data_IF_421735824136
#
_entry.id   IF_421735824136
#
_cell.length_a   1.000
_cell.length_b   1.000
_cell.length_c   1.000
_cell.angle_alpha   90.00
_cell.angle_beta   90.00
_cell.angle_gamma   90.00
#
_symmetry.space_group_name_H-M   'P 1'
#
loop_
_entity.id
_entity.type
_entity.pdbx_description
1 polymer ?
#
# COMPACT_ATOMS: atom_id res chain seq x y z
N UNK A 1 1.64 3.62 -26.66
CA UNK A 1 2.93 3.30 -25.95
C UNK A 1 2.70 3.02 -24.98
N UNK A 2 3.59 1.92 -24.55
CA UNK A 2 3.34 1.10 -23.25
C UNK A 2 4.41 2.61 -22.39
N UNK A 3 3.85 2.88 -21.07
CA UNK A 3 4.66 3.64 -20.10
C UNK A 3 5.45 2.78 -19.61
N UNK A 4 6.76 3.40 -19.75
CA UNK A 4 8.04 2.38 -19.53
C UNK A 4 8.39 2.55 -17.59
N UNK A 5 7.22 2.59 -17.56
CA UNK A 5 7.37 2.93 -15.69
C UNK A 5 5.79 1.98 -15.50
N UNK A 6 5.34 1.20 -16.51
CA UNK A 6 3.84 0.46 -15.60
C UNK A 6 4.31 -1.07 -15.58
N UNK A 7 3.72 -1.61 -14.72
CA UNK A 7 4.34 -2.84 -14.43
C UNK A 7 3.52 -3.80 -13.99
N UNK A 8 3.23 -5.13 -14.76
CA UNK A 8 2.03 -5.87 -14.79
C UNK A 8 1.93 -6.90 -14.22
N UNK A 9 1.07 -7.82 -13.28
CA UNK A 9 1.78 -9.06 -12.75
C UNK A 9 0.20 -10.18 -13.75
N UNK A 10 0.70 -10.90 -14.58
CA UNK A 10 -0.35 -12.02 -14.98
C UNK A 10 -1.35 -12.19 -13.81
N UNK A 11 -2.43 -12.70 -14.20
CA UNK A 11 -3.73 -13.22 -13.36
C UNK A 11 -2.71 -14.71 -12.72
N UNK A 12 -1.61 -15.47 -12.98
CA UNK A 12 -0.92 -16.40 -12.47
C UNK A 12 -0.40 -15.82 -11.13
N UNK A 13 0.49 -14.86 -11.63
CA UNK A 13 1.54 -14.08 -10.29
C UNK A 13 0.55 -13.97 -9.59
N UNK A 14 -0.47 -12.40 -9.47
CA UNK A 14 -1.31 -12.12 -8.90
C UNK A 14 -2.23 -13.48 -7.67
N UNK A 15 -2.86 -14.11 -8.29
CA UNK A 15 -3.20 -15.05 -7.91
C UNK A 15 -2.71 -15.98 -6.47
N UNK A 16 -1.63 -16.37 -6.92
CA UNK A 16 -0.48 -16.76 -6.14
C UNK A 16 -0.17 -15.90 -4.96
N UNK A 17 0.05 -14.59 -5.42
CA UNK A 17 0.79 -13.58 -4.03
C UNK A 17 -0.67 -12.87 -3.36
N UNK A 18 -1.99 -13.06 -3.79
CA UNK A 18 -3.06 -13.34 -3.49
C UNK A 18 -3.25 -14.47 -2.05
N UNK A 19 -3.05 -15.45 -2.33
CA UNK A 19 -3.06 -16.77 -1.39
C UNK A 19 -2.18 -16.55 -0.62
N UNK A 20 -0.81 -16.14 -0.97
CA UNK A 20 0.08 -15.62 0.37
C UNK A 20 -0.31 -14.90 1.33
N UNK A 21 -0.47 -14.06 0.75
CA UNK A 21 -0.83 -12.50 1.35
C UNK A 21 -2.11 -12.88 2.60
N UNK A 22 -3.29 -13.87 1.82
CA UNK A 22 -4.29 -14.08 3.18
C UNK A 22 -4.02 -14.83 4.11
N UNK A 23 -2.99 -15.39 3.83
CA UNK A 23 -2.17 -16.14 5.22
C UNK A 23 -1.45 -15.79 6.11
N UNK A 24 -1.43 -14.16 5.94
CA UNK A 24 -0.30 -13.21 6.77
C UNK A 24 -1.25 -12.79 7.37
N UNK A 25 -1.18 -12.85 8.67
CA UNK A 25 -1.87 -11.62 9.95
C UNK A 25 -1.14 -10.44 10.19
N UNK A 26 -2.15 -9.48 9.43
CA UNK A 26 -1.59 -7.83 9.62
C UNK A 26 -1.44 -7.35 10.93
N UNK A 27 0.23 -7.17 10.76
CA UNK A 27 0.56 -6.38 12.49
C UNK A 27 1.94 -5.96 12.02
N UNK A 28 1.24 -4.63 10.98
CA UNK A 28 2.35 -3.53 10.99
C UNK A 28 3.69 -3.03 12.15
N UNK A 29 2.90 -3.02 13.54
CA UNK A 29 4.10 -3.33 14.50
C UNK A 29 4.63 -4.55 14.94
N UNK A 30 4.23 -5.83 14.76
CA UNK A 30 4.47 -6.95 14.92
C UNK A 30 6.50 -7.25 14.75
N UNK A 31 7.52 -6.33 14.93
CA UNK A 31 8.31 -6.30 14.79
C UNK A 31 8.91 -6.83 13.39
N UNK A 32 10.09 -7.30 13.54
CA UNK A 32 11.05 -8.58 12.86
C UNK A 32 10.03 -9.26 11.92
N UNK A 33 9.62 -10.27 12.66
CA UNK A 33 8.84 -11.23 12.19
C UNK A 33 8.05 -11.65 11.34
N UNK A 34 7.18 -10.18 11.55
CA UNK A 34 6.07 -9.77 10.22
C UNK A 34 6.52 -9.40 9.15
N UNK A 35 7.78 -8.29 9.28
CA UNK A 35 8.88 -8.13 8.41
C UNK A 35 9.24 -9.19 7.21
N UNK A 36 9.72 -10.07 7.97
CA UNK A 36 10.53 -11.07 7.76
C UNK A 36 9.80 -11.72 6.90
N UNK A 37 8.03 -12.32 7.15
CA UNK A 37 7.87 -13.13 6.30
C UNK A 37 7.23 -12.45 5.21
N UNK A 38 6.87 -11.15 4.86
CA UNK A 38 6.18 -10.04 4.07
C UNK A 38 7.81 -10.33 2.86
N UNK A 39 8.66 -10.15 3.71
CA UNK A 39 9.83 -10.12 2.56
C UNK A 39 10.37 -11.67 1.85
N UNK A 40 10.17 -12.84 2.30
CA UNK A 40 9.85 -14.02 2.41
C UNK A 40 8.86 -14.06 0.99
N UNK A 41 8.03 -13.82 0.99
CA UNK A 41 6.80 -13.67 0.31
C UNK A 41 6.89 -13.06 -0.78
N UNK A 42 7.79 -12.02 -0.82
CA UNK A 42 8.51 -11.05 -2.23
C UNK A 42 9.65 -11.73 -2.41
N UNK A 43 10.29 -12.03 -1.90
CA UNK A 43 11.58 -12.83 -2.86
C UNK A 43 11.19 -14.33 -3.43
N UNK A 44 10.19 -14.69 -3.04
CA UNK A 44 9.51 -16.16 -3.44
C UNK A 44 8.34 -16.15 -4.63
N UNK A 45 7.59 -15.10 -4.52
CA UNK A 45 6.87 -14.71 -5.43
C UNK A 45 6.47 -13.83 -6.36
N UNK A 46 7.14 -12.40 -5.98
CA UNK A 46 7.05 -11.87 -6.89
C UNK A 46 7.98 -11.71 -7.98
N UNK A 47 7.47 -11.64 -9.62
CA UNK A 47 8.35 -12.11 -10.91
C UNK A 47 9.52 -10.82 -10.52
N UNK A 48 10.82 -11.57 -11.03
CA UNK A 48 12.13 -11.23 -11.15
C UNK A 48 12.06 -9.80 -11.49
N UNK A 49 10.95 -9.57 -12.91
CA UNK A 49 11.48 -8.25 -13.65
C UNK A 49 10.32 -7.11 -12.45
N UNK A 50 9.83 -7.02 -11.20
CA UNK A 50 8.98 -6.32 -10.44
C UNK A 50 10.00 -5.77 -9.33
N UNK A 51 10.26 -7.20 -8.55
CA UNK A 51 11.57 -7.45 -7.56
C UNK A 51 12.35 -6.45 -7.78
N UNK A 52 13.40 -6.50 -9.27
CA UNK A 52 14.41 -5.75 -9.99
C UNK A 52 14.36 -4.30 -10.01
N UNK A 53 12.83 -4.31 -10.54
CA UNK A 53 12.52 -2.49 -10.47
C UNK A 53 12.58 -1.79 -9.19
N UNK A 54 11.86 -2.53 -7.80
CA UNK A 54 11.84 -2.23 -6.70
C UNK A 54 13.00 -2.15 -5.92
N UNK A 55 13.89 -3.15 -6.14
CA UNK A 55 15.69 -2.78 -5.74
C UNK A 55 16.22 -1.81 -5.95
N UNK A 56 16.15 -1.55 -7.68
CA UNK A 56 16.74 -0.18 -8.20
C UNK A 56 16.20 1.22 -7.93
N UNK A 57 14.85 0.65 -7.51
CA UNK A 57 14.44 2.18 -7.08
C UNK A 57 14.87 2.79 -5.38
N UNK A 58 15.55 1.66 -4.55
CA UNK A 58 15.74 1.92 -3.43
C UNK A 58 17.13 2.49 -3.82
N UNK A 59 17.89 1.93 -5.06
CA UNK A 59 19.66 2.03 -4.89
C UNK A 59 19.99 3.19 -5.32
N UNK A 60 19.01 3.45 -6.58
CA UNK A 60 18.97 4.38 -7.47
C UNK A 60 19.47 5.94 -7.13
N UNK A 61 20.62 6.58 -7.78
CA UNK A 61 21.03 7.75 -7.37
C UNK A 61 19.81 8.95 -8.24
N UNK A 62 19.18 8.08 -9.13
CA UNK A 62 18.01 8.67 -9.89
C UNK A 62 16.80 8.14 -10.28
N UNK A 63 16.00 7.93 -8.75
CA UNK A 63 14.84 6.73 -9.10
C UNK A 63 13.76 7.39 -10.15
N UNK A 64 13.36 6.53 -10.41
CA UNK A 64 12.05 6.79 -11.14
C UNK A 64 11.37 8.09 -10.49
N UNK A 65 10.43 8.84 -10.87
CA UNK A 65 9.47 9.73 -10.11
C UNK A 65 8.48 9.00 -9.93
N UNK A 66 8.03 8.20 -10.57
CA UNK A 66 6.71 7.05 -10.10
C UNK A 66 6.83 6.06 -10.91
N UNK A 67 6.19 4.65 -10.42
CA UNK A 67 6.23 3.11 -10.82
C UNK A 67 4.40 3.06 -10.48
N UNK A 68 4.36 2.73 -11.76
CA UNK A 68 2.71 2.18 -11.67
C UNK A 68 3.02 0.67 -11.84
N UNK A 69 1.97 -0.13 -10.70
CA UNK A 69 1.55 -1.69 -10.73
C UNK A 69 0.06 -2.20 -10.97
N UNK A 70 0.07 -2.80 -12.17
CA UNK A 70 -1.35 -3.00 -12.57
C UNK A 70 -1.87 -4.78 -12.14
N UNK A 71 -2.92 -4.95 -12.07
CA UNK A 71 -3.35 -6.39 -11.77
C UNK A 71 -2.62 -6.96 -10.42
N UNK A 72 -2.41 -6.17 -9.52
CA UNK A 72 -2.30 -6.38 -7.91
C UNK A 72 -3.06 -7.21 -7.29
N UNK A 73 -3.05 -8.04 -6.56
CA UNK A 73 -4.48 -8.63 -5.57
C UNK A 73 -4.69 -7.85 -4.49
N UNK A 74 -6.07 -8.32 -4.32
CA UNK A 74 -6.72 -6.97 -3.51
C UNK A 74 -7.73 -7.77 -2.95
N UNK A 75 -8.29 -7.01 -1.61
CA UNK A 75 -9.36 -7.71 -0.71
C UNK A 75 -10.70 -8.02 -1.47
N UNK A 76 -11.31 -9.00 -1.55
CA UNK A 76 -12.22 -9.52 -2.27
C UNK A 76 -13.38 -9.67 -1.80
N UNK A 77 -13.51 -8.76 -0.63
CA UNK A 77 -14.64 -8.07 -0.19
C UNK A 77 -14.35 -6.82 1.31
N UNK A 78 -14.41 -5.73 -0.16
CA UNK A 78 -14.24 -4.04 0.73
C UNK A 78 -15.60 -3.94 1.44
N UNK A 79 -15.84 -4.11 2.82
CA UNK A 79 -16.96 -3.46 3.63
C UNK A 79 -16.62 -1.96 3.73
N UNK A 80 -17.22 -0.93 2.78
CA UNK A 80 -17.24 0.50 3.23
C UNK A 80 -17.01 0.76 4.64
N UNK A 81 -15.84 1.36 5.10
CA UNK A 81 -15.57 1.71 6.48
C UNK A 81 -16.52 2.97 6.56
N UNK A 82 -17.57 2.88 7.49
CA UNK A 82 -17.91 4.32 7.39
C UNK A 82 -17.53 5.48 8.09
N UNK A 83 -16.56 4.83 9.04
CA UNK A 83 -15.65 6.42 9.38
C UNK A 83 -14.00 6.22 9.62
N UNK A 84 -13.45 6.71 9.06
CA UNK A 84 -11.95 6.39 9.19
C UNK A 84 -11.25 6.47 10.51
N UNK A 85 -12.12 7.25 11.61
CA UNK A 85 -11.59 7.30 12.87
C UNK A 85 -12.37 6.49 13.83
N UNK A 86 -12.95 5.58 13.24
CA UNK A 86 -13.70 4.57 13.80
C UNK A 86 -13.73 3.58 13.56
N UNK A 87 -12.36 2.68 13.23
CA UNK A 87 -12.16 1.82 12.22
C UNK A 87 -12.29 0.67 13.78
N UNK A 88 -13.65 0.63 13.52
CA UNK A 88 -14.14 -1.32 14.27
C UNK A 88 -13.72 -2.31 13.33
N UNK A 89 -12.76 -3.31 13.82
CA UNK A 89 -12.13 -3.94 13.35
C UNK A 89 -12.93 -4.99 12.38
N UNK A 90 -14.21 -5.20 13.08
CA UNK A 90 -15.44 -5.59 12.52
C UNK A 90 -15.37 -5.33 11.09
N UNK A 91 -15.03 -4.28 10.46
CA UNK A 91 -15.46 -3.72 8.94
C UNK A 91 -14.68 -4.30 8.35
N UNK A 92 -13.70 -5.13 8.24
CA UNK A 92 -12.56 -5.33 7.20
C UNK A 92 -12.42 -6.79 7.79
N UNK A 93 -12.58 -7.80 6.55
CA UNK A 93 -12.36 -9.09 6.71
C UNK A 93 -11.26 -9.55 6.22
N UNK A 94 -10.33 -8.79 5.25
CA UNK A 94 -8.81 -8.79 5.13
C UNK A 94 -7.92 -7.78 5.29
N UNK A 95 -6.76 -7.98 5.15
CA UNK A 95 -5.55 -7.19 5.16
C UNK A 95 -4.56 -7.29 3.67
N UNK A 96 -4.89 -7.87 2.90
CA UNK A 96 -4.42 -8.23 1.43
C UNK A 96 -3.41 -6.98 0.88
N UNK A 97 -4.29 -5.53 0.71
CA UNK A 97 -4.45 -4.75 0.22
C UNK A 97 -2.85 -3.76 1.21
N UNK A 98 -3.31 -3.90 2.96
CA UNK A 98 -2.59 -3.48 3.38
C UNK A 98 -0.95 -4.16 3.96
N UNK A 99 -0.68 -5.50 3.87
CA UNK A 99 0.06 -6.46 3.48
C UNK A 99 1.06 -5.98 2.16
N UNK A 100 0.32 -6.29 1.06
CA UNK A 100 0.83 -5.46 -0.09
C UNK A 100 1.80 -4.27 -0.03
N UNK A 101 0.77 -3.63 0.81
CA UNK A 101 1.59 -2.09 0.62
C UNK A 101 2.70 -2.18 1.68
N UNK A 102 3.01 -2.64 2.27
CA UNK A 102 3.80 -3.09 3.71
C UNK A 102 4.53 -4.07 2.61
N UNK A 103 4.87 -5.02 2.49
CA UNK A 103 5.37 -5.50 1.59
C UNK A 103 6.28 -4.74 0.60
N UNK A 104 6.11 -3.76 -0.23
CA UNK A 104 6.52 -3.20 -1.16
C UNK A 104 7.19 -2.01 -0.42
N UNK A 105 6.95 -1.69 0.76
CA UNK A 105 7.49 -0.34 0.98
C UNK A 105 8.87 -1.12 1.93
N UNK A 106 8.78 -1.95 2.38
CA UNK A 106 9.73 -2.81 2.82
C UNK A 106 11.08 -2.99 1.88
N UNK A 107 10.39 -3.34 0.73
CA UNK A 107 11.43 -3.74 -0.26
C UNK A 107 12.18 -2.00 -1.12
N UNK A 108 11.57 -1.07 -1.05
CA UNK A 108 12.09 0.31 -1.26
C UNK A 108 12.72 1.01 -0.06
N UNK A 109 12.60 0.61 1.60
CA UNK A 109 12.79 1.30 2.62
C UNK A 109 12.60 1.27 3.52
N UNK A 110 12.27 1.62 4.46
CA UNK A 110 11.27 1.44 5.66
C UNK A 110 10.39 2.32 6.69
N UNK A 111 9.22 1.44 6.04
CA UNK A 111 7.98 2.73 6.59
C UNK A 111 8.01 2.66 7.95
N UNK A 112 7.71 3.82 8.20
CA UNK A 112 7.24 4.74 9.53
C UNK A 112 5.63 5.37 9.35
N UNK A 113 5.50 5.53 11.28
CA UNK A 113 4.34 6.69 11.08
C UNK A 113 4.86 7.50 11.69
N UNK A 114 3.70 9.02 11.40
CA UNK A 114 4.19 9.94 12.09
C UNK A 114 2.80 10.12 13.30
N UNK A 115 3.29 10.21 14.58
CA UNK A 115 2.73 10.79 15.39
C UNK A 115 1.36 11.47 15.67
N UNK A 116 1.45 12.29 15.16
CA UNK A 116 0.45 13.74 14.82
C UNK A 116 -0.51 13.41 13.64
N UNK A 117 -0.31 12.40 12.81
CA UNK A 117 -1.14 11.88 11.49
C UNK A 117 -2.06 10.63 12.06
N UNK A 118 -1.65 9.90 12.91
CA UNK A 118 -2.18 8.65 13.16
C UNK A 118 -1.05 8.08 13.87
N UNK A 119 -0.95 6.85 14.40
CA UNK A 119 -0.48 6.18 14.81
C UNK A 119 -0.25 4.51 13.74
N UNK A 120 -1.19 4.70 12.73
CA UNK A 120 -1.32 3.89 12.02
C UNK A 120 -0.09 3.80 10.79
N UNK A 121 0.39 3.07 10.43
CA UNK A 121 1.91 2.68 9.28
C UNK A 121 0.88 3.06 7.84
N UNK A 122 0.03 2.08 8.50
CA UNK A 122 -1.13 2.28 6.66
C UNK A 122 -2.42 3.04 7.23
N UNK A 123 -2.57 3.99 6.26
CA UNK A 123 -3.88 4.76 7.13
C UNK A 123 -4.81 4.26 5.79
N UNK A 124 -6.15 4.03 6.00
CA UNK A 124 -7.68 3.95 4.98
C UNK A 124 -7.97 5.46 5.37
N UNK A 125 -8.35 5.64 3.97
CA UNK A 125 -8.77 6.98 2.97
C UNK A 125 -9.93 6.61 2.88
N UNK A 126 -10.74 7.10 3.64
CA UNK A 126 -12.10 6.84 2.90
C UNK A 126 -12.98 8.36 3.00
N UNK A 127 -13.89 8.58 1.47
CA UNK A 127 -14.28 9.73 1.71
C UNK A 127 -15.49 10.27 2.37
N UNK A 128 -15.89 11.01 3.22
CA UNK A 128 -16.93 11.21 3.90
C UNK A 128 -17.46 12.14 3.73
N UNK A 129 -19.05 12.20 3.82
CA UNK A 129 -20.16 12.95 2.75
C UNK A 129 -20.54 14.15 3.80
N UNK A 130 -20.03 14.44 5.20
CA UNK A 130 -19.88 15.65 5.58
C UNK A 130 -18.23 16.33 5.22
N UNK A 131 -17.58 15.66 5.35
CA UNK A 131 -16.00 16.02 4.44
C UNK A 131 -15.86 16.64 2.44
N UNK A 132 -16.93 16.51 2.03
CA UNK A 132 -16.63 16.40 0.58
C UNK A 132 -16.69 17.14 0.09
N UNK A 133 -16.53 18.97 0.76
CA UNK A 133 -15.93 19.70 0.33
C UNK A 133 -15.03 20.28 0.80
N UNK A 134 -14.38 19.85 1.78
CA UNK A 134 -12.74 20.48 2.37
C UNK A 134 -11.65 19.99 1.67
N UNK A 135 -10.69 20.85 1.95
CA UNK A 135 -9.80 20.81 1.21
C UNK A 135 -8.86 19.99 2.00
N UNK A 136 -9.49 18.49 2.39
CA UNK A 136 -8.41 17.65 2.57
C UNK A 136 -8.51 16.71 2.38
N UNK A 137 -7.53 15.52 2.38
CA UNK A 137 -7.71 13.84 1.95
C UNK A 137 -9.00 13.51 1.99
N UNK A 138 -9.79 13.57 3.26
CA UNK A 138 -11.34 12.83 3.22
C UNK A 138 -12.04 13.63 2.41
N UNK A 139 -11.88 14.89 1.38
CA UNK A 139 -12.75 15.58 0.45
C UNK A 139 -13.10 14.82 -0.81
N UNK A 140 -14.16 14.51 -1.51
CA UNK A 140 -14.07 13.90 -2.89
C UNK A 140 -15.03 14.80 -3.63
N UNK A 141 -15.15 16.25 -3.54
CA UNK A 141 -15.59 16.83 -4.75
C UNK A 141 -14.96 18.31 -5.04
N UNK A 142 -13.82 18.37 -4.12
CA UNK A 142 -12.93 19.85 -4.24
C UNK A 142 -11.23 18.89 -4.39
N UNK A 143 -11.12 19.48 -5.92
CA UNK A 143 -9.90 19.27 -6.69
C UNK A 143 -8.63 19.93 -6.00
N UNK A 144 -7.87 19.03 -5.50
CA UNK A 144 -6.62 19.53 -4.47
C UNK A 144 -5.41 19.94 -5.86
N UNK A 145 -4.98 21.24 -5.65
CA UNK A 145 -3.76 21.62 -6.30
C UNK A 145 -2.68 20.83 -6.03
N UNK A 146 -1.54 21.15 -6.86
CA UNK A 146 0.06 20.13 -6.25
C UNK A 146 0.07 20.91 -5.07
N UNK A 147 0.56 20.54 -3.92
CA UNK A 147 0.84 21.03 -2.66
C UNK A 147 1.95 19.89 -2.14
N UNK A 148 3.31 20.60 -1.36
CA UNK A 148 3.90 19.88 -1.35
C UNK A 148 4.12 20.06 0.56
N UNK A 149 3.97 18.99 1.06
CA UNK A 149 4.17 18.90 2.31
C UNK A 149 6.05 19.60 2.90
N UNK A 150 6.06 20.82 3.46
CA UNK A 150 6.93 21.51 4.33
C UNK A 150 7.09 20.63 5.44
N UNK A 151 7.54 19.49 5.64
CA UNK A 151 8.36 19.02 7.30
C UNK A 151 9.01 20.04 7.54
N UNK A 152 8.16 20.98 9.12
CA UNK A 152 9.18 21.88 9.48
C UNK A 152 9.89 20.91 10.61
#
# INVERSE_FOLDING_TARGET
MINENTFELSNLERDKLWEALDHVIYDPYGGIEYSVELKKIAFSLLPHRILTILMNQKVSITPKPYLIFENLPVDRQINMSPNPYNLDESCKSGYISENLIMMFSLLIGEPYSIKFEGEHIVNNLVPLEDNKKDYTGLGSEVELDFHMKMLH
#
